data_IF_802336454127
#
_entry.id   IF_802336454127
#
_cell.length_a   1.000
_cell.length_b   1.000
_cell.length_c   1.000
_cell.angle_alpha   90.00
_cell.angle_beta   90.00
_cell.angle_gamma   90.00
#
_symmetry.space_group_name_H-M   'P 1'
#
loop_
_entity.id
_entity.type
_entity.pdbx_description
1 polymer ?
#
# COMPACT_ATOMS: atom_id res chain seq x y z
N UNK A 1 8.24 -18.27 -17.37
CA UNK A 1 7.69 -17.26 -17.19
C UNK A 1 8.04 -16.41 -15.92
N UNK A 2 8.03 -15.26 -16.20
CA UNK A 2 8.87 -14.52 -14.53
C UNK A 2 7.42 -14.47 -13.95
N UNK A 3 7.34 -14.13 -12.56
CA UNK A 3 5.58 -13.98 -12.33
C UNK A 3 6.13 -12.46 -12.06
N UNK A 4 4.74 -12.03 -12.39
CA UNK A 4 4.77 -10.39 -12.51
C UNK A 4 3.39 -10.70 -11.44
N UNK A 5 3.22 -9.46 -10.57
CA UNK A 5 2.11 -8.82 -10.11
C UNK A 5 1.36 -8.55 -10.60
N UNK A 6 0.02 -8.14 -10.50
CA UNK A 6 -0.75 -7.41 -11.08
C UNK A 6 -0.65 -6.10 -10.73
N UNK A 7 -1.50 -4.78 -11.70
CA UNK A 7 -1.21 -3.36 -11.12
C UNK A 7 -1.58 -3.00 -10.16
N UNK A 8 -0.97 -1.80 -9.62
CA UNK A 8 -1.54 -1.44 -8.32
C UNK A 8 -3.00 -1.42 -8.04
N UNK A 9 -3.41 -0.96 -9.08
CA UNK A 9 -5.02 -0.72 -9.24
C UNK A 9 -6.04 -1.80 -8.96
N UNK A 10 -5.43 -2.84 -9.51
CA UNK A 10 -5.87 -4.15 -9.51
C UNK A 10 -5.96 -5.20 -8.01
N UNK A 11 -4.43 -4.76 -7.89
CA UNK A 11 -3.89 -4.91 -6.03
C UNK A 11 -5.45 -4.47 -5.20
N UNK A 12 -5.29 -2.87 -5.54
CA UNK A 12 -6.42 -1.78 -4.78
C UNK A 12 -7.92 -2.80 -4.42
N UNK A 13 -8.17 -3.18 -6.17
CA UNK A 13 -9.20 -3.42 -6.10
C UNK A 13 -9.74 -5.23 -5.46
N UNK A 14 -9.07 -5.54 -5.51
CA UNK A 14 -9.05 -7.35 -5.21
C UNK A 14 -8.82 -6.99 -3.19
N UNK A 15 -8.15 -6.12 -2.89
CA UNK A 15 -7.56 -5.93 -1.70
C UNK A 15 -8.89 -5.68 -0.60
N UNK A 16 -10.03 -4.71 -1.54
CA UNK A 16 -11.19 -3.94 -1.25
C UNK A 16 -12.05 -5.17 -0.85
N UNK A 17 -11.93 -5.87 -2.39
CA UNK A 17 -12.87 -7.72 -2.49
C UNK A 17 -12.68 -8.29 -1.27
N UNK A 18 -11.19 -8.18 -1.00
CA UNK A 18 -10.99 -9.17 0.06
C UNK A 18 -11.63 -8.53 1.48
N UNK A 19 -11.55 -7.46 1.57
CA UNK A 19 -12.16 -7.31 2.99
C UNK A 19 -13.52 -6.91 3.39
N UNK A 20 -14.58 -6.83 2.21
CA UNK A 20 -15.92 -6.91 1.91
C UNK A 20 -16.91 -7.35 2.67
N UNK A 21 -16.06 -8.49 3.28
CA UNK A 21 -16.79 -9.72 3.81
C UNK A 21 -16.09 -10.25 5.54
N UNK A 22 -14.97 -9.80 5.69
CA UNK A 22 -13.66 -10.02 6.75
C UNK A 22 -13.93 -8.99 7.52
N UNK A 23 -14.02 -7.78 7.15
CA UNK A 23 -13.95 -6.62 8.63
C UNK A 23 -14.95 -6.73 9.81
N UNK A 24 -15.00 -7.54 11.06
CA UNK A 24 -15.52 -6.93 11.81
C UNK A 24 -15.57 -5.64 12.50
N UNK A 25 -16.08 -4.82 12.34
CA UNK A 25 -16.02 -4.01 13.70
C UNK A 25 -15.72 -3.51 14.97
N UNK A 26 -16.45 -4.97 15.85
CA UNK A 26 -15.51 -5.55 17.38
C UNK A 26 -14.19 -5.55 17.56
N UNK A 27 -13.31 -6.63 16.32
CA UNK A 27 -11.98 -6.77 16.44
C UNK A 27 -10.83 -5.77 17.13
N UNK A 28 -10.08 -6.38 17.77
CA UNK A 28 -9.14 -5.63 17.86
C UNK A 28 -8.35 -5.38 16.68
N UNK A 29 -7.41 -3.60 17.15
CA UNK A 29 -6.49 -3.62 16.01
C UNK A 29 -5.72 -4.27 15.16
N UNK A 30 -4.98 -5.77 16.34
CA UNK A 30 -3.71 -6.86 15.94
C UNK A 30 -4.79 -7.84 14.79
N UNK A 31 -6.47 -8.06 15.37
CA UNK A 31 -6.72 -8.53 14.08
C UNK A 31 -6.96 -7.96 13.00
N UNK A 32 -7.18 -6.51 12.74
CA UNK A 32 -7.49 -6.29 11.37
C UNK A 32 -5.74 -6.03 10.82
N UNK A 33 -4.76 -5.85 11.36
CA UNK A 33 -3.10 -6.07 10.92
C UNK A 33 -2.99 -7.15 10.21
N UNK A 34 -3.78 -8.30 11.13
CA UNK A 34 -3.28 -9.52 10.35
C UNK A 34 -4.28 -9.84 9.12
N UNK A 35 -5.40 -9.37 9.20
CA UNK A 35 -5.98 -9.36 8.11
C UNK A 35 -5.52 -8.69 6.45
N UNK A 36 -4.51 -7.83 6.79
CA UNK A 36 -4.25 -6.96 5.90
C UNK A 36 -2.79 -7.82 5.57
N UNK A 37 -1.85 -8.54 6.33
CA UNK A 37 -0.72 -9.49 5.71
C UNK A 37 -1.64 -10.65 5.74
N UNK A 38 -2.76 -11.13 5.45
CA UNK A 38 -3.24 -12.36 4.62
C UNK A 38 -3.72 -12.36 3.79
N UNK A 39 -3.92 -10.94 3.27
CA UNK A 39 -4.54 -10.37 1.76
C UNK A 39 -3.14 -10.77 1.49
N UNK A 40 -2.16 -9.66 1.40
CA UNK A 40 -0.61 -9.68 0.65
C UNK A 40 0.12 -11.23 0.91
N UNK A 41 -0.22 -11.72 1.84
CA UNK A 41 0.52 -13.49 1.83
C UNK A 41 -0.11 -14.07 0.92
N UNK A 42 -1.77 -14.31 0.56
CA UNK A 42 -2.07 -14.45 -0.36
C UNK A 42 -2.22 -14.22 -2.34
N UNK A 43 -1.79 -12.79 -2.20
CA UNK A 43 -1.11 -12.91 -3.16
C UNK A 43 0.30 -13.26 -3.63
N UNK A 44 0.66 -13.10 -2.35
CA UNK A 44 2.40 -13.83 -2.97
C UNK A 44 2.51 -15.68 -3.07
N UNK A 45 1.39 -15.92 -2.88
CA UNK A 45 0.64 -17.26 -3.13
C UNK A 45 0.13 -17.86 -4.20
N UNK A 46 -0.19 -16.66 -4.83
CA UNK A 46 -1.68 -16.67 -6.17
C UNK A 46 -0.23 -16.59 -7.14
N UNK A 47 0.88 -16.17 -7.27
CA UNK A 47 2.05 -15.96 -8.25
C UNK A 47 2.34 -17.37 -8.83
N UNK A 48 2.62 -17.35 -10.16
CA UNK A 48 3.40 -18.54 -10.71
C UNK A 48 4.69 -18.05 -11.46
N UNK A 49 5.64 -18.84 -10.89
CA UNK A 49 6.16 -19.44 -9.50
C UNK A 49 5.81 -18.26 -8.57
N UNK A 50 5.85 -18.99 -7.36
CA UNK A 50 5.40 -18.06 -5.92
C UNK A 50 6.29 -16.97 -5.37
N UNK A 51 6.12 -16.04 -5.14
CA UNK A 51 7.13 -15.01 -4.41
C UNK A 51 7.53 -15.88 -3.33
N UNK A 52 8.18 -14.91 -2.61
CA UNK A 52 8.63 -14.94 -0.91
C UNK A 52 8.35 -14.27 -0.28
N UNK A 53 7.11 -14.16 0.80
CA UNK A 53 6.78 -13.10 1.49
C UNK A 53 7.21 -13.55 2.75
N UNK A 54 8.07 -11.75 3.34
CA UNK A 54 8.71 -11.54 4.18
C UNK A 54 8.02 -10.66 5.57
N UNK A 55 7.72 -11.00 6.71
CA UNK A 55 7.44 -9.94 7.29
C UNK A 55 8.42 -9.25 8.30
N UNK A 56 8.32 -8.04 9.31
CA UNK A 56 8.93 -7.64 9.36
C UNK A 56 10.71 -7.20 8.80
N UNK A 57 10.49 -7.10 7.72
CA UNK A 57 12.05 -6.92 6.64
C UNK A 57 12.57 -5.60 7.31
N UNK A 58 13.59 -5.92 7.41
CA UNK A 58 14.07 -4.70 8.42
C UNK A 58 13.34 -3.47 9.09
N UNK A 59 12.98 -2.02 8.58
CA UNK A 59 12.04 -1.26 8.96
C UNK A 59 10.53 -1.24 8.23
N UNK A 60 10.54 -2.24 7.33
CA UNK A 60 8.92 -2.64 6.80
C UNK A 60 8.20 -3.71 7.41
N UNK A 61 6.98 -3.54 7.54
CA UNK A 61 6.12 -4.48 7.97
C UNK A 61 5.81 -5.57 6.55
N UNK A 62 6.04 -5.22 5.45
CA UNK A 62 6.37 -6.64 4.37
C UNK A 62 6.98 -6.68 3.21
N UNK A 63 7.52 -7.64 2.99
CA UNK A 63 7.83 -7.51 1.31
C UNK A 63 7.54 -8.57 0.51
N UNK A 64 7.96 -8.54 -0.86
CA UNK A 64 8.09 -9.73 -1.66
C UNK A 64 9.08 -9.48 -2.68
N UNK A 65 9.56 -10.89 -2.38
CA UNK A 65 10.85 -11.13 -3.35
C UNK A 65 10.98 -12.41 -3.77
N UNK A 66 11.78 -12.62 -5.03
CA UNK A 66 11.52 -13.30 -5.30
C UNK A 66 12.51 -14.77 -4.95
N UNK A 67 12.53 -15.96 -4.95
CA UNK A 67 12.96 -17.00 -4.33
C UNK A 67 14.33 -17.49 -4.83
N UNK A 68 15.59 -17.14 -4.09
CA UNK A 68 16.61 -17.42 -4.68
C UNK A 68 16.89 -19.01 -4.73
N UNK A 69 17.93 -19.45 -5.73
CA UNK A 69 18.77 -18.85 -6.84
C UNK A 69 18.21 -18.55 -8.20
N UNK A 70 16.98 -18.50 -8.30
CA UNK A 70 16.29 -18.30 -9.24
C UNK A 70 16.77 -17.16 -10.17
N UNK A 71 16.61 -15.58 -9.37
CA UNK A 71 17.02 -14.45 -9.96
C UNK A 71 18.12 -13.72 -9.24
N UNK A 72 19.20 -13.20 -10.48
CA UNK A 72 20.18 -12.51 -9.95
C UNK A 72 20.44 -11.38 -9.25
N UNK A 73 18.78 -10.71 -9.54
CA UNK A 73 18.48 -9.10 -8.76
C UNK A 73 17.95 -9.35 -7.05
N UNK A 74 18.32 -8.89 -6.08
CA UNK A 74 17.78 -8.32 -4.79
C UNK A 74 17.04 -7.49 -4.75
N UNK A 75 16.51 -7.06 -6.23
CA UNK A 75 15.18 -6.94 -6.03
C UNK A 75 14.24 -7.04 -5.70
N UNK A 76 13.15 -6.35 -4.30
CA UNK A 76 11.67 -6.34 -4.34
C UNK A 76 10.80 -6.31 -5.42
N UNK A 77 9.63 -6.90 -5.21
CA UNK A 77 8.95 -6.40 -5.98
C UNK A 77 7.58 -5.94 -5.58
N UNK A 78 7.48 -6.04 -4.20
CA UNK A 78 6.46 -5.48 -3.42
C UNK A 78 6.90 -4.85 -1.98
N UNK A 79 7.17 -3.46 -1.38
CA UNK A 79 7.28 -3.36 -0.01
C UNK A 79 6.15 -2.92 0.13
N UNK A 80 5.89 -2.76 1.55
CA UNK A 80 4.71 -2.63 2.24
C UNK A 80 4.59 -2.12 3.53
N UNK A 81 3.94 -0.84 4.09
CA UNK A 81 4.07 0.11 5.60
C UNK A 81 2.12 -0.10 5.50
N UNK A 82 2.05 -0.48 7.29
CA UNK A 82 0.73 -0.70 7.25
C UNK A 82 0.73 -0.05 8.68
N UNK A 83 0.40 1.39 9.05
CA UNK A 83 -0.17 1.99 10.56
C UNK A 83 -1.69 2.03 10.82
N UNK A 84 -1.75 1.50 11.31
CA UNK A 84 -3.70 1.53 11.91
C UNK A 84 -3.73 2.63 13.05
N UNK A 85 -2.58 3.30 13.86
CA UNK A 85 -2.91 4.17 14.55
C UNK A 85 -3.26 5.40 13.82
N UNK A 86 -3.53 6.56 14.52
CA UNK A 86 -3.89 7.91 14.25
C UNK A 86 -2.57 8.91 14.34
N UNK A 87 -1.88 8.47 14.04
CA UNK A 87 -0.23 9.30 14.18
C UNK A 87 -0.52 10.79 13.14
N UNK A 88 0.35 11.52 13.69
CA UNK A 88 0.30 13.20 12.85
C UNK A 88 0.99 12.39 11.49
N UNK A 89 0.53 13.72 10.45
CA UNK A 89 1.15 13.50 9.11
C UNK A 89 3.00 13.14 9.10
N UNK A 90 3.34 14.36 10.22
CA UNK A 90 4.52 14.82 10.36
C UNK A 90 5.53 13.22 10.43
N UNK A 91 5.00 12.45 11.48
CA UNK A 91 5.48 11.47 12.15
C UNK A 91 5.69 10.07 10.89
N UNK A 92 4.15 9.68 10.30
CA UNK A 92 3.59 9.30 9.53
C UNK A 92 5.14 9.69 8.34
N UNK A 93 4.99 10.24 8.10
CA UNK A 93 6.10 10.94 6.76
C UNK A 93 7.70 10.65 7.14
N UNK A 94 8.28 10.74 8.05
CA UNK A 94 9.90 10.52 8.58
C UNK A 94 9.79 9.66 9.01
N UNK A 95 8.75 8.48 9.53
CA UNK A 95 8.70 6.69 9.41
C UNK A 95 8.33 6.03 8.01
N UNK A 96 7.46 5.82 8.35
CA UNK A 96 6.25 4.85 7.18
C UNK A 96 7.14 5.09 5.79
N UNK A 97 6.60 6.30 4.97
CA UNK A 97 6.61 7.12 4.15
C UNK A 97 8.16 6.97 3.36
N UNK A 98 8.91 7.13 4.50
CA UNK A 98 10.72 7.50 4.45
C UNK A 98 11.00 6.00 4.21
N UNK A 99 10.40 5.17 4.18
CA UNK A 99 11.24 3.84 4.91
C UNK A 99 10.57 3.08 3.49
N UNK A 100 9.50 3.63 2.99
CA UNK A 100 8.93 2.96 1.25
C UNK A 100 9.96 3.96 0.58
N UNK A 101 10.26 4.72 0.50
CA UNK A 101 11.04 5.66 -0.51
C UNK A 101 12.38 5.65 -0.17
N UNK A 102 13.11 5.13 0.53
CA UNK A 102 14.37 4.88 0.56
C UNK A 102 14.81 3.01 0.03
N UNK A 103 14.14 2.31 0.21
CA UNK A 103 14.08 0.69 -0.11
C UNK A 103 13.56 0.83 -1.95
N UNK A 104 14.39 0.00 -2.58
CA UNK A 104 14.33 -0.20 -3.68
C UNK A 104 13.30 -1.15 -4.36
N UNK A 105 11.78 -0.73 -4.23
CA UNK A 105 10.88 -2.04 -4.82
C UNK A 105 9.83 -1.74 -6.04
N UNK A 106 9.97 -2.14 -7.12
CA UNK A 106 9.17 -2.46 -7.95
C UNK A 106 7.66 -1.52 -7.14
N UNK A 107 7.10 -2.34 -6.47
CA UNK A 107 5.28 -1.78 -6.10
C UNK A 107 5.81 -1.08 -4.68
N UNK A 108 5.44 0.20 -3.88
CA UNK A 108 5.81 0.29 -2.51
C UNK A 108 4.16 0.79 -2.34
N UNK A 109 3.38 0.19 -1.26
CA UNK A 109 2.30 0.14 -0.52
C UNK A 109 2.21 0.76 0.62
N UNK A 110 1.72 2.03 0.83
CA UNK A 110 1.56 2.58 2.44
C UNK A 110 0.13 2.29 2.73
N UNK A 111 -0.59 1.89 3.94
CA UNK A 111 -2.03 1.73 4.01
C UNK A 111 -2.14 2.04 5.52
N UNK A 112 -2.85 3.72 6.04
CA UNK A 112 -2.95 4.57 7.04
C UNK A 112 -4.01 5.20 6.95
N UNK A 113 -4.28 5.47 8.19
CA UNK A 113 -5.75 5.95 8.51
C UNK A 113 -5.66 7.14 9.39
N UNK A 114 -5.61 7.99 8.65
CA UNK A 114 -5.33 9.72 9.39
C UNK A 114 -6.55 9.98 9.49
N UNK A 115 -6.87 11.34 10.67
CA UNK A 115 -7.85 11.98 10.68
C UNK A 115 -8.51 12.51 9.72
N UNK A 116 -9.51 12.70 9.44
CA UNK A 116 -10.07 13.18 8.22
C UNK A 116 -9.85 14.71 7.72
N UNK A 117 -9.50 15.63 9.46
CA UNK A 117 -8.76 16.56 9.11
C UNK A 117 -6.88 16.64 8.39
N UNK A 118 -6.46 15.90 8.32
CA UNK A 118 -5.09 15.36 8.16
C UNK A 118 -5.10 14.96 6.74
N UNK A 119 -5.83 14.23 5.70
CA UNK A 119 -5.99 13.19 5.10
C UNK A 119 -5.40 14.15 4.06
N UNK A 120 -5.49 15.21 3.51
CA UNK A 120 -5.23 15.94 2.83
C UNK A 120 -3.58 16.47 2.50
N UNK A 121 -3.35 17.23 4.16
CA UNK A 121 -1.60 17.39 4.14
C UNK A 121 -1.11 15.90 4.26
N UNK A 122 -1.57 15.08 4.40
CA UNK A 122 -0.90 13.96 4.15
C UNK A 122 -0.46 13.10 2.82
N UNK A 123 -1.24 13.52 2.30
CA UNK A 123 -1.26 13.26 0.68
C UNK A 123 -0.53 14.22 -0.20
N UNK A 124 -0.64 15.39 0.13
CA UNK A 124 0.80 16.39 -0.17
C UNK A 124 1.91 15.98 -0.03
N UNK A 125 2.18 15.74 1.28
CA UNK A 125 3.47 15.42 2.09
C UNK A 125 3.95 13.92 1.31
N UNK A 126 3.46 13.61 1.39
CA UNK A 126 3.45 11.92 0.41
C UNK A 126 4.31 12.34 -0.97
N UNK A 127 3.27 13.00 -1.61
CA UNK A 127 3.49 13.47 -3.03
C UNK A 127 5.34 14.39 -2.67
N UNK A 128 5.14 15.30 -2.07
CA UNK A 128 6.55 16.08 -1.77
C UNK A 128 8.12 15.39 -1.60
N UNK A 129 7.45 14.22 -0.64
CA UNK A 129 8.54 12.95 -0.11
C UNK A 129 8.67 12.12 -1.27
N UNK A 130 7.99 11.52 -1.88
CA UNK A 130 8.27 11.26 -3.41
C UNK A 130 9.04 11.34 -4.11
N UNK A 131 8.57 12.71 -4.51
CA UNK A 131 9.18 13.61 -5.63
C UNK A 131 10.96 14.26 -4.87
N UNK A 132 11.00 14.60 -3.99
CA UNK A 132 12.40 14.28 -3.01
C UNK A 132 13.46 13.34 -3.06
N UNK A 133 12.62 11.69 -3.17
CA UNK A 133 13.56 10.93 -2.99
C UNK A 133 13.77 10.54 -4.53
N UNK A 134 13.35 11.12 -5.39
CA UNK A 134 14.07 11.52 -6.86
C UNK A 134 15.30 10.84 -7.36
N UNK A 135 16.38 11.45 -6.61
CA UNK A 135 17.68 10.77 -6.61
C UNK A 135 18.40 9.19 -6.65
N UNK A 136 17.35 8.42 -5.67
CA UNK A 136 17.44 7.12 -5.90
C UNK A 136 16.38 5.87 -6.31
N UNK A 137 15.05 6.98 -7.11
CA UNK A 137 14.17 6.11 -7.23
C UNK A 137 14.95 5.84 -9.09
N UNK A 138 13.88 4.93 -8.54
CA UNK A 138 14.65 3.52 -10.07
C UNK A 138 12.98 3.84 -10.71
N UNK A 139 13.35 4.08 -12.43
CA UNK A 139 12.07 4.69 -13.47
C UNK A 139 11.10 3.99 -12.83
N UNK A 140 10.92 2.23 -12.74
CA UNK A 140 9.71 1.56 -12.92
C UNK A 140 9.23 1.44 -11.65
N UNK A 141 9.78 2.43 -10.53
CA UNK A 141 8.65 2.31 -9.29
C UNK A 141 7.48 2.75 -9.01
N UNK A 142 6.11 2.80 -8.70
CA UNK A 142 5.10 2.72 -8.57
C UNK A 142 4.37 2.96 -7.02
N UNK A 143 3.80 3.47 -6.34
CA UNK A 143 3.27 3.97 -5.71
C UNK A 143 2.00 3.96 -5.18
N UNK A 144 0.99 3.38 -3.99
CA UNK A 144 0.10 2.91 -3.83
C UNK A 144 -0.19 3.35 -2.30
N UNK A 145 -0.93 4.72 -2.23
CA UNK A 145 -1.59 4.68 -0.73
C UNK A 145 -2.64 5.13 -0.35
N UNK A 146 -3.17 4.02 0.42
CA UNK A 146 -4.56 3.70 1.03
C UNK A 146 -4.72 4.30 2.06
N UNK A 147 -5.97 5.65 2.26
CA UNK A 147 -6.44 6.14 3.25
C UNK A 147 -7.93 5.37 3.94
N UNK A 148 -7.62 4.76 4.79
CA UNK A 148 -8.68 4.56 5.54
C UNK A 148 -9.57 5.30 6.70
N UNK A 149 -10.79 5.15 6.38
CA UNK A 149 -11.39 6.35 7.43
C UNK A 149 -12.73 5.75 7.92
N UNK A 150 -13.34 5.53 9.44
CA UNK A 150 -14.52 5.06 9.67
C UNK A 150 -15.55 6.13 9.06
N UNK A 151 -16.74 5.92 8.50
CA UNK A 151 -18.02 5.74 7.98
C UNK A 151 -19.13 5.33 7.86
N UNK A 152 -20.42 5.85 7.67
CA UNK A 152 -21.88 5.55 7.55
C UNK A 152 -21.77 5.31 6.19
N UNK A 153 -22.68 4.16 5.75
CA UNK A 153 -23.37 4.40 4.37
C UNK A 153 -24.78 3.38 4.41
N UNK A 154 -25.95 3.96 4.33
CA UNK A 154 -27.52 2.97 4.35
C UNK A 154 -27.36 2.70 5.54
N UNK A 155 -27.05 3.34 6.53
CA UNK A 155 -27.31 3.48 8.07
C UNK A 155 -26.53 2.09 8.78
N UNK A 156 -25.32 1.80 8.30
CA UNK A 156 -24.39 0.38 8.29
C UNK A 156 -23.24 1.21 8.41
N UNK A 157 -22.41 0.39 9.53
CA UNK A 157 -20.53 1.36 9.89
C UNK A 157 -19.95 0.71 8.51
N UNK A 158 -19.25 1.63 7.90
CA UNK A 158 -18.17 1.26 7.05
C UNK A 158 -16.64 1.64 7.31
N UNK A 159 -15.79 1.41 6.39
CA UNK A 159 -14.40 2.02 6.44
C UNK A 159 -14.54 2.85 4.88
N UNK A 160 -14.52 3.97 4.47
CA UNK A 160 -14.11 4.31 3.35
C UNK A 160 -12.81 4.39 3.26
N UNK A 161 -12.37 3.22 1.94
CA UNK A 161 -10.83 3.18 1.35
C UNK A 161 -10.78 4.51 0.14
N UNK A 162 -9.71 5.80 0.58
CA UNK A 162 -9.47 6.25 -0.75
C UNK A 162 -7.89 5.78 -1.04
N UNK A 163 -7.64 5.54 -2.36
CA UNK A 163 -6.30 5.05 -2.89
C UNK A 163 -6.10 6.69 -4.03
N UNK A 164 -4.39 6.70 -4.02
CA UNK A 164 -3.98 7.21 -4.91
C UNK A 164 -2.59 6.60 -5.48
N UNK A 165 -3.21 6.63 -6.45
CA UNK A 165 -1.45 5.69 -7.44
C UNK A 165 -0.95 6.98 -7.87
N UNK A 166 0.34 6.44 -7.52
CA UNK A 166 1.65 7.58 -8.26
C UNK A 166 2.45 6.91 -9.16
N UNK A 167 2.65 7.25 -10.24
CA UNK A 167 3.79 6.68 -11.21
C UNK A 167 4.57 7.85 -11.74
N UNK A 168 5.59 7.38 -12.02
CA UNK A 168 6.55 8.13 -12.34
C UNK A 168 6.55 8.32 -13.87
N UNK A 169 6.39 9.07 -14.55
CA UNK A 169 6.28 9.08 -16.24
C UNK A 169 7.55 10.39 -16.77
N UNK A 170 8.30 8.94 -17.66
CA UNK A 170 9.19 9.87 -18.00
C UNK A 170 8.96 10.03 -19.79
N UNK A 171 8.76 11.00 -19.76
CA UNK A 171 8.74 12.10 -21.56
C UNK A 171 9.97 12.60 -21.52
N UNK A 172 10.82 12.62 -22.95
CA UNK A 172 11.40 13.62 -23.07
C UNK A 172 12.48 14.43 -22.06
N UNK A 173 13.53 13.49 -21.39
CA UNK A 173 14.08 14.10 -20.11
C UNK A 173 13.71 14.54 -19.19
N UNK A 174 12.32 14.85 -18.93
CA UNK A 174 11.71 15.55 -17.45
C UNK A 174 10.58 14.09 -17.16
N UNK A 175 11.09 13.64 -15.84
CA UNK A 175 10.41 12.95 -14.83
C UNK A 175 9.65 13.97 -14.35
N UNK A 176 7.94 13.33 -14.73
CA UNK A 176 7.16 13.89 -13.73
C UNK A 176 6.38 13.19 -12.88
N UNK A 177 6.39 13.72 -11.76
CA UNK A 177 4.96 12.32 -10.51
C UNK A 177 3.86 12.67 -11.12
N UNK A 178 3.27 11.57 -11.60
CA UNK A 178 1.69 11.67 -12.25
C UNK A 178 0.99 10.85 -10.73
N UNK A 179 -0.21 11.63 -10.34
CA UNK A 179 -1.28 10.96 -9.71
C UNK A 179 -2.24 10.59 -9.98
N UNK A 180 -3.16 9.73 -9.90
CA UNK A 180 -4.23 8.96 -10.13
C UNK A 180 -5.00 8.83 -9.15
N UNK A 181 -5.78 9.56 -8.41
CA UNK A 181 -7.11 8.94 -7.71
C UNK A 181 -7.44 7.89 -7.68
N UNK A 182 -8.18 6.90 -7.29
CA UNK A 182 -8.52 5.72 -7.80
C UNK A 182 -10.20 5.98 -7.20
N UNK A 183 -11.10 4.78 -7.63
CA UNK A 183 -12.33 4.84 -7.24
C UNK A 183 -12.55 4.86 -5.19
N UNK A 184 -13.12 5.52 -4.95
CA UNK A 184 -13.64 4.80 -3.70
C UNK A 184 -14.30 3.96 -3.20
N UNK A 185 -13.81 3.22 -2.50
CA UNK A 185 -14.33 2.22 -1.73
C UNK A 185 -15.35 2.02 -0.55
N UNK A 186 -16.49 1.75 -0.58
CA UNK A 186 -17.14 1.40 1.02
C UNK A 186 -16.78 0.25 1.12
N UNK A 187 -16.28 -0.35 2.47
CA UNK A 187 -15.99 -1.54 2.99
C UNK A 187 -17.32 -1.75 4.21
N UNK A 188 -18.04 -2.84 3.86
CA UNK A 188 -19.24 -2.83 4.99
C UNK A 188 -18.69 -4.30 6.07
N UNK A 189 -19.48 -3.58 7.05
CA UNK A 189 -19.30 -5.17 7.89
C UNK A 189 -20.38 -6.18 7.48
N UNK A 190 -19.74 -7.59 7.52
CA UNK A 190 -21.10 -8.54 7.42
C UNK A 190 -21.71 -8.14 8.73
N UNK A 191 -23.00 -8.27 8.56
CA UNK A 191 -23.80 -8.30 9.22
C UNK A 191 -24.19 -10.05 9.98
N UNK A 192 -24.10 -10.34 10.96
CA UNK A 192 -24.24 -11.28 11.42
C UNK A 192 -25.89 -11.73 12.14
#
# INVERSE_FOLDING_TARGET
MNPSLPSLPKIFDEFCDFLEEKVKWSEKKTDFTKLIFDFFSKLTNSTQPPFLGVREYMTLDFVMRHKMPEYSFNTLELALEHEISQRKPNDVISSEVQHLVDIKAKYKIGIFYPSVGDEENLRIKIKEKIEQGKSLSVPWEEYLFIFGSPTTQGGERCILFKATHFIWNKQYDHQNLESKQLKDKFIKQKNK
#
